data_IF_684261472907
#
_entry.id   IF_684261472907
#
_cell.length_a   1.000
_cell.length_b   1.000
_cell.length_c   1.000
_cell.angle_alpha   90.00
_cell.angle_beta   90.00
_cell.angle_gamma   90.00
#
_symmetry.space_group_name_H-M   'P 1'
#
loop_
_entity.id
_entity.type
_entity.pdbx_description
1 polymer ?
#
# COMPACT_ATOMS: atom_id res chain seq x y z
N UNK A 1 -21.46 -8.06 -63.56
CA UNK A 1 -22.40 -7.11 -62.72
C UNK A 1 -21.05 -5.95 -61.79
N UNK A 2 -20.23 -5.64 -62.47
CA UNK A 2 -20.55 -3.53 -62.42
C UNK A 2 -20.54 -3.59 -60.87
N UNK A 3 -19.78 -2.27 -60.40
CA UNK A 3 -19.10 -2.31 -58.88
C UNK A 3 -19.72 -0.88 -58.29
N UNK A 4 -19.61 -0.96 -56.96
CA UNK A 4 -19.67 -0.03 -55.88
C UNK A 4 -20.13 1.37 -56.44
N UNK A 5 -21.21 1.52 -56.11
CA UNK A 5 -21.76 2.99 -55.91
C UNK A 5 -20.94 4.49 -54.62
N UNK A 6 -19.88 5.38 -55.43
CA UNK A 6 -19.96 6.33 -54.04
C UNK A 6 -20.87 7.54 -54.29
N UNK A 7 -21.30 8.20 -53.20
CA UNK A 7 -21.77 9.04 -53.17
C UNK A 7 -20.85 10.26 -52.38
N UNK A 8 -20.12 11.18 -53.09
CA UNK A 8 -19.65 12.13 -52.28
C UNK A 8 -20.04 13.50 -52.38
N UNK A 9 -20.86 14.52 -51.35
CA UNK A 9 -20.77 15.80 -51.29
C UNK A 9 -20.17 16.45 -49.94
N UNK A 10 -19.07 17.22 -50.15
CA UNK A 10 -18.61 18.07 -49.66
C UNK A 10 -19.31 19.40 -48.60
N UNK A 11 -18.14 19.92 -47.93
CA UNK A 11 -18.32 21.17 -47.69
C UNK A 11 -18.44 21.68 -46.12
N UNK A 12 -17.07 22.53 -45.97
CA UNK A 12 -16.65 23.56 -44.90
C UNK A 12 -17.84 24.01 -44.03
N UNK A 13 -17.95 24.50 -42.81
CA UNK A 13 -18.18 25.55 -42.04
C UNK A 13 -17.24 25.31 -41.02
N UNK A 14 -16.07 26.33 -40.36
CA UNK A 14 -15.96 26.73 -39.22
C UNK A 14 -16.62 28.08 -38.14
N UNK A 15 -17.48 27.54 -37.65
CA UNK A 15 -17.87 28.48 -36.62
C UNK A 15 -17.35 28.51 -34.76
N UNK A 16 -16.56 29.18 -34.65
CA UNK A 16 -15.96 29.43 -33.71
C UNK A 16 -17.20 30.25 -33.05
N UNK A 17 -17.74 29.51 -31.89
CA UNK A 17 -18.78 30.68 -30.77
C UNK A 17 -18.35 30.89 -29.65
N UNK A 18 -17.48 32.24 -29.59
CA UNK A 18 -17.46 32.87 -28.47
C UNK A 18 -18.41 33.08 -27.56
N UNK A 19 -18.43 32.71 -26.23
CA UNK A 19 -19.63 32.96 -25.77
C UNK A 19 -19.06 33.28 -23.56
N UNK A 20 -18.58 34.48 -23.88
CA UNK A 20 -18.90 35.12 -22.59
C UNK A 20 -19.14 34.35 -21.40
N UNK A 21 -18.26 35.21 -20.66
CA UNK A 21 -18.52 35.05 -19.01
C UNK A 21 -19.51 35.19 -18.15
N UNK A 22 -19.74 34.35 -17.33
CA UNK A 22 -20.97 34.79 -16.17
C UNK A 22 -20.43 34.40 -15.07
N UNK A 23 -19.74 35.53 -14.56
CA UNK A 23 -19.14 35.76 -13.19
C UNK A 23 -20.85 35.35 -12.14
N UNK A 24 -20.69 34.51 -11.60
CA UNK A 24 -21.36 34.11 -10.05
C UNK A 24 -20.28 34.35 -9.01
N UNK A 25 -19.95 35.60 -8.54
CA UNK A 25 -19.78 36.33 -7.01
C UNK A 25 -20.30 35.45 -6.46
N UNK A 26 -20.03 34.34 -5.42
CA UNK A 26 -20.06 34.15 -4.03
C UNK A 26 -19.30 34.29 -3.09
N UNK A 27 -19.13 35.32 -1.94
CA UNK A 27 -18.80 35.25 -1.29
C UNK A 27 -19.03 34.65 -0.40
N UNK A 28 -18.35 33.00 0.04
CA UNK A 28 -18.81 32.17 0.96
C UNK A 28 -17.22 32.23 2.14
N UNK A 29 -17.32 33.32 2.95
CA UNK A 29 -16.24 33.46 4.01
C UNK A 29 -16.17 31.83 4.61
N UNK A 30 -15.62 30.94 4.00
CA UNK A 30 -15.13 29.41 5.02
C UNK A 30 -13.93 29.68 4.95
N UNK A 31 -13.94 29.36 6.74
CA UNK A 31 -12.39 29.09 7.17
C UNK A 31 -11.93 28.07 6.30
N UNK A 32 -10.91 28.62 6.34
CA UNK A 32 -9.82 27.61 5.24
C UNK A 32 -9.27 26.39 6.36
N UNK A 33 -9.49 25.03 6.16
CA UNK A 33 -8.90 24.08 7.17
C UNK A 33 -7.69 24.35 6.58
N UNK A 34 -7.06 24.82 7.85
CA UNK A 34 -5.01 24.59 7.42
C UNK A 34 -4.80 23.83 6.30
N UNK A 35 -4.33 24.13 5.47
CA UNK A 35 -3.61 22.87 4.50
C UNK A 35 -2.30 22.82 4.97
N UNK A 36 -2.32 21.56 6.05
CA UNK A 36 -1.66 20.72 6.19
C UNK A 36 -0.98 20.07 4.77
N UNK A 37 0.09 20.61 4.72
CA UNK A 37 1.13 20.59 3.60
C UNK A 37 1.41 19.20 3.86
N UNK A 38 0.62 18.50 2.88
CA UNK A 38 1.60 16.82 3.06
C UNK A 38 2.39 16.36 2.64
N UNK A 39 3.75 16.96 3.92
CA UNK A 39 4.79 16.86 2.34
C UNK A 39 4.64 15.56 1.77
N UNK A 40 4.53 15.79 -0.02
CA UNK A 40 4.81 14.73 -0.55
C UNK A 40 5.76 13.74 -0.07
N UNK A 41 5.62 12.84 0.84
CA UNK A 41 6.20 12.04 1.39
C UNK A 41 6.73 10.95 0.51
N UNK A 42 7.99 11.51 -0.26
CA UNK A 42 8.99 10.86 -0.92
C UNK A 42 10.31 10.06 0.19
N UNK A 43 9.56 10.24 1.44
CA UNK A 43 10.80 10.02 2.23
C UNK A 43 10.51 8.66 2.36
N UNK A 44 11.17 7.35 1.54
CA UNK A 44 11.43 6.27 1.18
C UNK A 44 10.63 5.50 1.48
N UNK A 45 10.60 4.16 0.27
CA UNK A 45 9.26 3.65 0.23
C UNK A 45 9.84 2.45 1.79
N UNK A 46 8.78 1.97 2.48
CA UNK A 46 9.43 1.36 3.41
C UNK A 46 9.90 0.27 3.58
N UNK A 47 11.16 0.12 4.27
CA UNK A 47 12.26 -1.29 4.42
C UNK A 47 11.38 -1.90 4.85
N UNK A 48 11.40 -3.81 3.74
CA UNK A 48 10.28 -4.54 4.07
C UNK A 48 11.34 -6.02 4.43
N UNK A 49 10.97 -6.44 5.67
CA UNK A 49 12.16 -7.56 5.68
C UNK A 49 11.32 -8.54 6.19
N UNK A 50 11.84 -10.08 5.06
CA UNK A 50 11.02 -11.18 5.17
C UNK A 50 11.80 -11.90 5.33
N UNK A 51 11.51 -13.05 6.64
CA UNK A 51 12.27 -14.21 6.90
C UNK A 51 11.40 -15.51 6.81
N UNK A 52 12.17 -16.26 5.69
CA UNK A 52 11.50 -17.94 5.76
C UNK A 52 11.91 -19.03 6.63
N UNK A 53 11.41 -19.86 7.60
CA UNK A 53 11.73 -20.40 8.38
C UNK A 53 11.25 -21.69 7.62
N UNK A 54 12.10 -22.66 7.36
CA UNK A 54 11.61 -23.92 7.21
C UNK A 54 11.15 -24.52 8.51
N UNK A 55 10.09 -25.52 8.61
CA UNK A 55 9.63 -26.27 10.14
C UNK A 55 9.69 -27.60 9.50
N UNK A 56 10.89 -28.07 10.07
CA UNK A 56 11.17 -29.72 9.70
C UNK A 56 10.40 -30.62 11.00
N UNK A 57 10.25 -29.70 12.34
CA UNK A 57 10.06 -30.40 13.58
C UNK A 57 9.17 -30.38 13.76
N UNK A 58 7.78 -29.41 13.38
CA UNK A 58 6.22 -29.18 13.05
C UNK A 58 6.45 -28.21 14.96
N UNK A 59 7.31 -27.14 14.75
CA UNK A 59 7.19 -26.92 15.87
C UNK A 59 5.96 -25.39 15.84
N UNK A 60 4.89 -25.52 14.79
CA UNK A 60 3.55 -25.06 14.93
C UNK A 60 2.29 -25.85 16.03
N UNK A 61 2.53 -26.86 16.18
CA UNK A 61 1.81 -28.03 17.11
C UNK A 61 2.21 -27.32 18.63
N UNK A 62 2.70 -26.95 19.10
CA UNK A 62 3.13 -26.89 20.38
C UNK A 62 4.05 -25.71 21.11
N UNK A 63 4.33 -24.72 20.08
CA UNK A 63 5.86 -24.03 20.93
C UNK A 63 4.99 -22.75 20.98
N UNK A 64 5.29 -21.62 21.50
CA UNK A 64 4.94 -19.88 21.87
C UNK A 64 6.07 -19.40 21.11
N UNK A 65 5.97 -19.97 19.66
CA UNK A 65 6.62 -19.20 18.68
C UNK A 65 6.16 -17.58 18.52
N UNK A 66 5.04 -16.99 19.02
CA UNK A 66 4.70 -15.65 19.22
C UNK A 66 5.42 -14.98 20.26
N UNK A 67 5.75 -15.51 21.32
CA UNK A 67 7.21 -15.00 21.94
C UNK A 67 8.21 -14.93 21.77
N UNK A 68 8.65 -16.22 21.48
CA UNK A 68 9.93 -16.08 20.64
C UNK A 68 10.27 -15.10 19.58
N UNK A 69 8.90 -15.07 18.67
CA UNK A 69 9.60 -14.08 17.62
C UNK A 69 9.21 -12.24 18.15
N UNK A 70 8.57 -12.39 18.81
CA UNK A 70 8.25 -10.78 19.77
C UNK A 70 9.80 -10.41 20.49
N UNK A 71 9.89 -11.46 20.96
CA UNK A 71 11.74 -11.62 21.84
C UNK A 71 12.31 -10.71 21.00
N UNK A 72 12.70 -11.53 19.45
CA UNK A 72 13.48 -11.56 19.05
C UNK A 72 13.08 -9.98 18.27
N UNK A 73 12.36 -9.96 17.99
CA UNK A 73 12.38 -8.41 17.11
C UNK A 73 12.40 -7.25 18.00
N UNK A 74 12.05 -7.50 19.33
CA UNK A 74 12.05 -6.14 20.34
C UNK A 74 13.44 -5.89 20.75
N UNK A 75 14.21 -7.10 20.81
CA UNK A 75 15.87 -7.52 20.99
C UNK A 75 16.53 -6.45 19.95
N UNK A 76 15.99 -6.18 18.80
CA UNK A 76 16.06 -5.47 17.17
C UNK A 76 15.80 -4.41 17.07
N UNK A 77 14.62 -3.51 18.11
CA UNK A 77 13.67 -2.74 17.63
C UNK A 77 14.63 -1.39 17.18
N UNK A 78 15.33 -1.07 17.75
CA UNK A 78 16.30 0.20 17.79
C UNK A 78 16.95 0.05 16.31
N UNK A 79 17.98 -1.12 16.20
CA UNK A 79 18.17 -0.72 15.30
C UNK A 79 17.37 -1.07 13.86
N UNK A 80 15.91 -1.43 13.79
CA UNK A 80 15.21 -1.57 12.79
C UNK A 80 14.68 -0.32 12.62
N UNK A 81 14.47 0.45 13.98
CA UNK A 81 13.81 1.87 13.33
C UNK A 81 15.29 2.87 13.23
N UNK A 82 16.23 2.70 13.29
CA UNK A 82 17.44 3.52 12.41
C UNK A 82 17.48 2.79 11.00
N UNK A 83 16.96 1.86 10.93
CA UNK A 83 17.21 1.28 9.15
C UNK A 83 15.88 2.01 8.64
N UNK A 84 15.13 2.72 9.04
CA UNK A 84 13.78 2.47 8.36
C UNK A 84 12.63 1.53 8.20
N UNK A 85 13.01 0.38 8.63
CA UNK A 85 12.34 -1.10 8.83
C UNK A 85 10.52 -0.20 9.36
N UNK A 86 9.38 -0.61 8.25
CA UNK A 86 8.34 -0.70 8.63
C UNK A 86 7.79 -2.10 9.02
N UNK A 87 8.13 -3.07 8.50
CA UNK A 87 7.18 -4.49 8.49
C UNK A 87 8.47 -5.28 8.76
N UNK A 88 8.26 -6.29 9.75
CA UNK A 88 9.09 -7.60 9.26
C UNK A 88 8.18 -8.67 9.54
N UNK A 89 8.15 -9.64 8.53
CA UNK A 89 7.47 -10.42 8.76
C UNK A 89 8.04 -12.13 8.77
N UNK A 90 7.66 -12.93 9.63
CA UNK A 90 8.40 -14.17 9.52
C UNK A 90 7.35 -15.09 9.04
N UNK A 91 7.58 -16.14 8.16
CA UNK A 91 6.98 -16.90 7.21
C UNK A 91 7.66 -18.64 8.17
N UNK A 92 6.61 -19.38 8.94
CA UNK A 92 7.13 -20.58 8.93
C UNK A 92 5.88 -21.76 8.23
N UNK A 93 6.97 -22.15 7.28
CA UNK A 93 6.46 -22.94 6.38
C UNK A 93 6.47 -24.91 7.09
N UNK A 94 5.92 -25.33 6.94
CA UNK A 94 5.99 -27.38 6.97
C UNK A 94 5.41 -27.35 5.78
N UNK A 95 5.81 -28.82 5.57
CA UNK A 95 5.61 -29.72 4.29
C UNK A 95 4.25 -30.40 4.14
N UNK A 96 3.22 -29.61 3.17
CA UNK A 96 1.75 -30.31 3.46
C UNK A 96 1.00 -28.97 4.08
N UNK A 97 1.39 -28.26 4.78
CA UNK A 97 0.85 -26.90 5.97
C UNK A 97 0.90 -25.69 4.99
N UNK A 98 -0.09 -25.28 5.70
CA UNK A 98 -0.57 -23.67 4.69
C UNK A 98 0.81 -22.70 6.11
N UNK A 99 1.49 -21.66 5.04
CA UNK A 99 2.80 -20.99 6.00
C UNK A 99 2.55 -20.69 7.13
N UNK A 100 2.48 -20.21 8.49
CA UNK A 100 2.08 -19.34 9.18
C UNK A 100 2.66 -18.19 9.22
N UNK A 101 2.15 -16.61 9.62
CA UNK A 101 2.75 -15.43 9.28
C UNK A 101 2.66 -14.73 10.39
N UNK A 102 3.42 -14.23 10.82
CA UNK A 102 3.70 -13.22 12.16
C UNK A 102 4.27 -12.12 11.32
N UNK A 103 3.75 -11.05 11.93
CA UNK A 103 3.95 -9.66 11.23
C UNK A 103 3.96 -8.55 12.22
N UNK A 104 5.31 -7.62 12.59
CA UNK A 104 5.47 -6.61 13.49
C UNK A 104 5.60 -5.37 12.50
N UNK A 105 5.39 -4.66 13.19
CA UNK A 105 5.11 -2.88 12.15
C UNK A 105 5.74 -1.92 12.99
N UNK A 106 6.55 -1.33 12.76
CA UNK A 106 6.91 -0.11 13.31
C UNK A 106 6.34 0.78 14.07
N UNK A 107 4.99 1.13 13.21
CA UNK A 107 3.64 2.24 13.44
C UNK A 107 3.55 1.73 15.18
N UNK A 108 3.43 0.04 14.99
CA UNK A 108 2.81 -0.15 16.65
C UNK A 108 4.26 -1.06 17.55
N UNK A 109 5.08 -0.02 17.26
CA UNK A 109 6.75 -0.33 18.18
C UNK A 109 7.30 -1.51 18.06
N UNK A 110 7.33 -2.26 16.47
CA UNK A 110 7.47 -3.43 16.49
C UNK A 110 6.46 -4.15 17.26
N UNK A 111 5.47 -4.34 17.68
CA UNK A 111 4.36 -5.03 18.29
C UNK A 111 3.84 -5.72 17.00
N UNK A 112 3.23 -7.51 17.67
CA UNK A 112 3.07 -8.09 16.09
C UNK A 112 1.48 -7.42 15.94
N UNK A 113 1.26 -7.34 14.96
CA UNK A 113 0.25 -7.32 14.05
C UNK A 113 -0.63 -8.19 13.34
N UNK A 114 -1.80 -8.53 14.42
CA UNK A 114 -2.67 -9.79 14.58
C UNK A 114 -3.59 -9.69 13.26
N UNK A 115 -3.86 -8.86 12.50
CA UNK A 115 -5.17 -8.37 11.35
C UNK A 115 -4.24 -9.34 10.43
N UNK A 116 -2.72 -9.28 10.37
CA UNK A 116 -2.24 -9.93 9.40
C UNK A 116 -1.51 -11.00 9.19
N UNK A 117 -2.08 -11.57 10.14
CA UNK A 117 -1.92 -13.66 10.42
C UNK A 117 -3.09 -13.96 9.74
N UNK A 118 -2.20 -14.86 8.82
CA UNK A 118 -3.08 -15.54 7.61
C UNK A 118 -2.86 -15.15 5.85
N UNK A 119 -2.58 -13.79 6.15
CA UNK A 119 -2.47 -13.07 5.16
C UNK A 119 -0.99 -13.03 4.50
N UNK A 120 -0.78 -12.83 3.30
CA UNK A 120 0.55 -12.91 2.45
C UNK A 120 0.78 -11.03 2.68
N UNK A 121 1.63 -10.67 3.62
CA UNK A 121 1.85 -9.50 3.41
C UNK A 121 2.17 -8.32 1.98
#
# INVERSE_FOLDING_TARGET
LIPFSPTHSDVHSSVQSNKRSRSYGRQSSLDSPSTKSYKSGIDEAPNLIYIFIKDDVNLQQGSKLEDVFLDFVQSKSEVCKAKNIRRITFSLAAKRQFPLYYTYRKRLDFQEDKIYRNLEP
#
